data_IF_330526257690
#
_entry.id   IF_330526257690
#
_cell.length_a   1.000
_cell.length_b   1.000
_cell.length_c   1.000
_cell.angle_alpha   90.00
_cell.angle_beta   90.00
_cell.angle_gamma   90.00
#
_symmetry.space_group_name_H-M   'P 1'
#
loop_
_entity.id
_entity.type
_entity.pdbx_description
1 polymer ?
#
# COMPACT_ATOMS: atom_id res chain seq x y z
N UNK A 1 16.14 15.98 17.08
CA UNK A 1 15.47 15.15 17.95
C UNK A 1 15.10 14.14 16.86
N UNK A 2 15.10 12.72 16.62
CA UNK A 2 14.97 11.74 15.94
C UNK A 2 12.91 11.13 16.24
N UNK A 3 12.57 10.32 15.31
CA UNK A 3 10.84 9.61 15.09
C UNK A 3 11.28 8.41 15.14
N UNK A 4 10.48 7.80 16.03
CA UNK A 4 10.61 6.38 15.83
C UNK A 4 10.00 6.00 14.35
N UNK A 5 10.49 5.07 13.98
CA UNK A 5 9.59 4.40 12.11
C UNK A 5 7.99 4.12 12.32
N UNK A 6 7.41 4.09 11.77
CA UNK A 6 6.11 3.32 11.66
C UNK A 6 6.44 2.36 12.03
N UNK A 7 5.62 1.05 12.80
CA UNK A 7 5.62 -0.28 12.76
C UNK A 7 4.14 -1.37 11.88
N UNK A 8 4.59 -2.65 12.17
CA UNK A 8 3.58 -3.70 12.30
C UNK A 8 2.58 -2.80 10.44
N UNK A 9 3.54 -2.91 9.48
CA UNK A 9 2.93 -2.62 7.82
C UNK A 9 1.83 -3.89 7.95
N UNK A 10 0.27 -3.85 7.51
CA UNK A 10 -0.25 -4.99 6.94
C UNK A 10 -1.32 -4.20 6.02
N UNK A 11 -1.22 -5.41 5.15
CA UNK A 11 -2.13 -4.77 3.51
C UNK A 11 -3.99 -5.46 4.15
N UNK A 12 -4.40 -5.05 4.47
CA UNK A 12 -5.57 -4.95 4.76
C UNK A 12 -6.73 -5.47 3.69
N UNK A 13 -6.64 -4.80 2.84
CA UNK A 13 -7.65 -5.07 1.87
C UNK A 13 -6.56 -5.16 -0.39
N UNK A 14 -6.76 -5.92 -0.90
CA UNK A 14 -6.02 -5.85 -1.93
C UNK A 14 -6.95 -6.28 -3.02
N UNK A 15 -6.71 -5.46 -4.17
CA UNK A 15 -7.75 -5.50 -5.38
C UNK A 15 -6.69 -5.42 -6.69
N UNK A 16 -7.14 -5.49 -7.92
CA UNK A 16 -6.49 -5.59 -8.83
C UNK A 16 -5.99 -4.42 -9.19
N UNK A 17 -6.67 -3.25 -8.83
CA UNK A 17 -5.83 -1.59 -8.78
C UNK A 17 -6.08 -0.69 -7.85
N UNK A 18 -6.17 -1.47 -6.24
CA UNK A 18 -6.27 -0.73 -5.17
C UNK A 18 -4.83 -1.87 -4.00
N UNK A 19 -4.64 -1.15 -2.84
CA UNK A 19 -3.89 -2.24 -2.04
C UNK A 19 -4.33 -0.56 -0.82
N UNK A 20 -5.13 -1.44 0.42
CA UNK A 20 -5.10 -0.69 1.23
C UNK A 20 -4.16 -1.53 2.92
N UNK A 21 -3.71 -0.04 3.19
CA UNK A 21 -2.48 -0.61 4.06
C UNK A 21 -3.13 -0.21 5.45
N UNK A 22 -2.11 -0.70 6.79
CA UNK A 22 -2.38 0.26 7.91
C UNK A 22 -1.14 -0.56 8.76
N UNK A 23 -0.59 0.83 9.37
CA UNK A 23 0.39 0.64 10.41
C UNK A 23 0.39 0.74 11.96
N UNK A 24 1.08 0.88 12.52
CA UNK A 24 1.36 1.12 14.11
C UNK A 24 2.09 2.75 14.20
N UNK A 25 1.06 3.35 14.20
CA UNK A 25 1.72 5.18 14.47
C UNK A 25 3.05 4.76 15.61
N UNK A 26 4.47 5.54 15.78
CA UNK A 26 5.24 5.67 16.34
C UNK A 26 5.06 6.49 17.63
N UNK A 27 4.77 6.48 18.99
CA UNK A 27 4.97 7.00 20.42
C UNK A 27 5.54 8.34 20.41
N UNK A 28 4.74 9.65 20.07
CA UNK A 28 5.36 10.97 20.40
C UNK A 28 3.96 11.90 19.07
N UNK A 29 4.88 12.78 18.87
CA UNK A 29 4.09 13.99 18.30
C UNK A 29 4.38 14.09 16.54
N UNK A 30 3.75 12.72 15.73
CA UNK A 30 3.69 13.01 14.46
C UNK A 30 2.77 13.93 13.70
N UNK A 31 3.35 14.54 12.49
CA UNK A 31 2.27 15.58 11.76
C UNK A 31 1.72 15.54 10.78
N UNK A 32 2.03 14.27 10.49
CA UNK A 32 2.36 13.32 9.16
C UNK A 32 2.64 12.17 8.50
N UNK A 33 2.51 11.81 7.80
CA UNK A 33 2.79 10.47 6.50
C UNK A 33 3.71 10.70 5.36
N UNK A 34 4.67 10.16 5.34
CA UNK A 34 5.02 10.46 3.41
C UNK A 34 4.29 8.97 3.20
N UNK A 35 3.76 8.48 2.36
CA UNK A 35 3.68 7.25 2.31
C UNK A 35 4.38 7.11 0.41
N UNK A 36 4.78 6.66 -0.19
CA UNK A 36 5.59 6.36 -1.31
C UNK A 36 5.55 4.84 -1.49
N UNK A 37 5.06 4.41 -3.02
CA UNK A 37 4.97 3.09 -3.59
C UNK A 37 5.45 3.06 -4.65
N UNK A 38 6.46 2.15 -5.53
CA UNK A 38 6.87 1.55 -6.85
C UNK A 38 6.47 0.26 -7.12
N UNK A 39 7.20 0.08 -8.25
CA UNK A 39 7.22 -0.68 -9.45
C UNK A 39 8.62 -0.48 -10.25
N UNK A 40 9.37 -1.47 -10.82
CA UNK A 40 10.44 -1.52 -11.14
C UNK A 40 10.08 -0.69 -12.40
N UNK A 41 8.51 -1.00 -12.86
CA UNK A 41 8.35 -0.55 -14.24
C UNK A 41 7.74 1.04 -13.96
N UNK A 42 7.37 1.55 -13.24
CA UNK A 42 6.62 2.61 -13.02
C UNK A 42 7.76 3.95 -11.72
N UNK A 43 8.21 3.10 -11.49
CA UNK A 43 9.44 4.15 -10.18
C UNK A 43 8.48 4.62 -9.40
N UNK A 44 8.91 5.26 -8.93
CA UNK A 44 8.83 5.80 -7.27
C UNK A 44 8.02 6.96 -7.24
N UNK A 45 6.07 6.33 -6.71
CA UNK A 45 5.35 7.37 -6.50
C UNK A 45 4.76 7.53 -5.36
N UNK A 46 4.21 8.84 -4.97
CA UNK A 46 4.32 9.50 -3.49
C UNK A 46 2.23 9.34 -3.63
N UNK A 47 1.86 8.91 -2.22
CA UNK A 47 0.17 9.00 -2.37
C UNK A 47 0.02 10.50 -1.56
N UNK A 48 -1.08 10.84 -2.59
CA UNK A 48 -1.79 12.40 -2.55
C UNK A 48 -3.41 12.48 -2.12
N UNK A 49 -3.71 12.58 -1.09
CA UNK A 49 -3.31 13.41 -0.26
C UNK A 49 -2.12 12.55 0.53
N UNK A 50 -1.89 13.20 1.08
CA UNK A 50 -0.85 12.67 1.70
C UNK A 50 -1.33 11.95 3.80
N UNK A 51 -1.17 11.25 4.55
CA UNK A 51 -1.93 10.84 5.73
C UNK A 51 -1.72 11.87 6.75
N UNK A 52 -2.31 11.85 7.68
CA UNK A 52 -1.43 13.10 8.91
C UNK A 52 -1.86 12.30 9.84
N UNK A 53 -1.24 12.51 10.72
CA UNK A 53 -0.62 12.76 11.93
C UNK A 53 -1.20 11.55 12.64
N UNK A 54 -2.84 11.70 12.70
CA UNK A 54 -3.74 10.65 13.56
C UNK A 54 -4.12 9.87 12.72
N UNK A 55 -3.81 9.64 11.35
CA UNK A 55 -4.17 8.60 10.41
C UNK A 55 -3.29 7.09 10.61
N UNK A 56 -3.58 6.06 10.16
CA UNK A 56 -2.86 4.69 11.00
C UNK A 56 -2.92 3.58 9.46
N UNK A 57 -3.83 4.66 8.73
CA UNK A 57 -4.55 3.67 7.21
C UNK A 57 -4.28 4.35 6.37
N UNK A 58 -4.00 4.21 4.90
CA UNK A 58 -4.20 4.66 3.67
C UNK A 58 -4.60 3.89 2.70
N UNK A 59 -5.52 4.11 1.15
CA UNK A 59 -5.09 3.61 0.26
C UNK A 59 -4.80 4.06 -1.00
N UNK A 60 -3.78 3.55 -1.59
CA UNK A 60 -2.60 2.98 -3.30
C UNK A 60 -3.79 2.84 -3.79
N UNK A 61 -4.29 3.63 -4.89
CA UNK A 61 -5.64 3.83 -6.19
C UNK A 61 -4.45 3.34 -7.68
N UNK A 62 -4.80 3.24 -8.32
CA UNK A 62 -4.57 3.30 -9.96
C UNK A 62 -3.33 2.26 -9.96
N UNK A 63 -2.92 1.07 -9.21
CA UNK A 63 -2.01 0.54 -9.86
C UNK A 63 -2.37 -0.36 -10.65
N UNK A 64 -1.28 -1.39 -11.33
CA UNK A 64 -1.07 -2.21 -12.20
C UNK A 64 -1.92 -3.41 -11.86
N UNK A 65 -2.89 -4.33 -12.49
CA UNK A 65 -2.73 -5.44 -11.82
C UNK A 65 -1.85 -6.69 -12.00
N UNK A 66 -2.06 -7.47 -10.96
CA UNK A 66 -0.91 -8.75 -11.15
C UNK A 66 0.60 -8.45 -10.75
N UNK A 67 0.75 -6.73 -10.23
CA UNK A 67 1.82 -6.35 -10.40
C UNK A 67 2.65 -6.33 -8.70
N UNK A 68 3.81 -6.30 -8.43
CA UNK A 68 4.39 -6.78 -6.69
C UNK A 68 4.29 -4.87 -6.52
N UNK A 69 4.21 -3.97 -5.87
CA UNK A 69 4.39 -2.73 -5.17
C UNK A 69 5.48 -2.88 -4.23
N UNK A 70 6.50 -2.25 -3.95
CA UNK A 70 7.18 -1.96 -2.45
C UNK A 70 6.40 -0.76 -1.91
N UNK A 71 5.87 -0.98 -0.75
CA UNK A 71 5.09 0.27 -0.27
C UNK A 71 6.56 0.87 1.12
N UNK A 72 6.35 2.10 1.14
CA UNK A 72 7.28 3.03 2.03
C UNK A 72 6.81 3.88 2.65
N UNK A 73 6.64 3.77 4.57
CA UNK A 73 6.01 5.22 5.19
C UNK A 73 7.10 5.57 6.25
N UNK A 74 6.60 6.78 6.10
CA UNK A 74 7.72 7.78 6.77
C UNK A 74 6.89 8.40 7.14
N UNK A 75 7.15 8.44 9.21
CA UNK A 75 6.93 9.66 9.93
C UNK A 75 7.26 10.72 9.69
N UNK A 76 6.45 11.79 9.58
CA UNK A 76 7.32 13.08 9.70
C UNK A 76 7.08 13.97 10.83
N UNK A 77 7.63 14.63 11.25
CA UNK A 77 7.50 15.52 12.46
C UNK A 77 8.39 17.33 12.25
N UNK A 78 7.56 17.96 12.04
CA UNK A 78 8.58 20.05 11.11
C UNK A 78 9.73 18.88 10.29
N UNK A 79 10.50 19.42 10.07
CA UNK A 79 11.82 18.95 9.18
C UNK A 79 12.36 17.41 9.59
N UNK A 80 11.73 17.09 10.59
CA UNK A 80 12.32 15.53 11.03
C UNK A 80 11.45 13.95 10.51
N UNK A 81 12.15 13.25 9.93
CA UNK A 81 11.46 12.31 9.03
C UNK A 81 12.17 11.09 10.02
N UNK A 82 11.21 9.74 9.70
CA UNK A 82 12.03 8.77 10.40
C UNK A 82 12.80 7.51 9.62
N UNK A 83 13.20 6.74 9.90
CA UNK A 83 13.77 5.26 9.02
C UNK A 83 12.34 5.17 8.35
N UNK A 84 12.24 4.23 7.10
CA UNK A 84 10.76 3.78 6.91
C UNK A 84 10.44 2.82 7.41
N UNK A 85 9.39 2.52 7.59
CA UNK A 85 9.00 1.18 7.63
C UNK A 85 8.30 0.67 6.06
N UNK A 86 8.88 -0.58 5.94
CA UNK A 86 8.87 -0.71 4.16
C UNK A 86 8.07 -2.39 4.15
N UNK A 87 6.74 -2.52 2.92
CA UNK A 87 6.70 -4.02 2.68
C UNK A 87 6.49 -4.27 1.04
N UNK A 88 6.08 -5.78 0.96
CA UNK A 88 5.67 -5.59 -0.68
C UNK A 88 4.06 -6.17 -0.57
N UNK A 89 3.57 -6.32 -1.74
CA UNK A 89 2.24 -6.77 -1.88
C UNK A 89 1.87 -6.65 -3.30
N UNK A 90 1.84 -8.01 -3.74
CA UNK A 90 1.12 -8.26 -5.50
C UNK A 90 -0.74 -7.15 -5.56
N UNK A 91 -1.00 -6.75 -6.42
CA UNK A 91 -2.64 -7.21 -6.63
C UNK A 91 -2.95 -7.88 -7.18
N UNK A 92 -4.33 -7.80 -7.13
CA UNK A 92 -4.62 -8.72 -8.00
C UNK A 92 -4.74 -9.01 -9.45
N UNK A 93 -4.88 -10.29 -9.90
CA UNK A 93 -4.65 -10.32 -11.61
C UNK A 93 -6.21 -9.94 -12.23
N UNK A 94 -5.92 -9.00 -12.99
CA UNK A 94 -7.53 -9.07 -14.17
C UNK A 94 -7.35 -10.31 -14.71
N UNK A 95 -7.85 -11.02 -14.24
CA UNK A 95 -8.90 -12.11 -14.62
C UNK A 95 -9.74 -11.62 -15.74
N UNK A 96 -9.36 -11.91 -16.93
CA UNK A 96 -9.80 -12.24 -17.96
C UNK A 96 -10.52 -12.83 -18.38
N UNK A 97 -12.15 -12.79 -18.09
CA UNK A 97 -12.85 -13.86 -17.94
C UNK A 97 -12.60 -14.44 -19.40
N UNK A 98 -11.96 -15.93 -18.95
CA UNK A 98 -11.94 -16.60 -20.55
C UNK A 98 -13.27 -16.86 -21.19
N UNK A 99 -13.41 -16.82 -22.28
CA UNK A 99 -14.93 -16.98 -23.13
C UNK A 99 -14.53 -18.48 -23.23
N UNK A 100 -14.84 -19.34 -22.27
CA UNK A 100 -15.01 -20.88 -22.16
C UNK A 100 -15.09 -21.45 -20.68
N UNK A 101 -15.86 -20.78 -20.02
CA UNK A 101 -15.86 -21.45 -18.76
C UNK A 101 -17.38 -21.71 -17.78
N UNK A 102 -18.19 -22.06 -18.78
CA UNK A 102 -19.60 -22.16 -18.58
C UNK A 102 -19.43 -23.31 -18.42
N UNK A 103 -19.63 -24.28 -17.43
CA UNK A 103 -20.33 -25.69 -16.67
C UNK A 103 -20.61 -26.35 -17.91
N UNK A 104 -19.87 -27.67 -17.76
CA UNK A 104 -20.05 -29.02 -18.41
C UNK A 104 -20.03 -29.58 -17.12
N UNK A 105 -20.95 -29.58 -16.39
CA UNK A 105 -21.76 -30.68 -15.45
C UNK A 105 -22.60 -31.40 -16.30
N UNK A 106 -22.29 -32.49 -17.06
CA UNK A 106 -22.94 -32.98 -17.98
C UNK A 106 -22.56 -34.36 -16.91
N UNK A 107 -23.78 -34.73 -15.95
CA UNK A 107 -24.21 -35.88 -15.79
C UNK A 107 -24.64 -37.14 -16.32
N UNK A 108 -23.83 -38.08 -16.72
CA UNK A 108 -24.15 -39.14 -17.23
C UNK A 108 -23.65 -40.23 -16.38
#
# INVERSE_FOLDING_TARGET
GYIDRPKGLAFTAVDVDSIKIAWESPQGQVTGYRVTYSTPEDGIQELFPAPDGEDDTAELHGLRPGSEYTVYIVALHNDLESLPLIGTQTTGIHEIMSPGGHDSCSFL
#
